data_IF_398631286295
#
_entry.id   IF_398631286295
#
_cell.length_a   1.000
_cell.length_b   1.000
_cell.length_c   1.000
_cell.angle_alpha   90.00
_cell.angle_beta   90.00
_cell.angle_gamma   90.00
#
_symmetry.space_group_name_H-M   'P 1'
#
loop_
_entity.id
_entity.type
_entity.pdbx_description
1 polymer ?
#
# COMPACT_ATOMS: atom_id res chain seq x y z
N UNK A 1 1.54 -11.33 -3.67
CA UNK A 1 0.79 -12.58 -3.74
C UNK A 1 -0.29 -12.33 -2.41
N UNK A 2 -1.41 -12.51 -2.77
CA UNK A 2 -2.52 -13.04 -1.86
C UNK A 2 -2.84 -13.87 -1.33
N UNK A 3 -2.95 -13.45 -0.05
CA UNK A 3 -3.49 -14.72 0.95
C UNK A 3 -4.34 -15.08 0.94
N UNK A 4 -5.36 -14.04 0.98
CA UNK A 4 -6.80 -14.16 1.69
C UNK A 4 -7.67 -12.88 0.99
N UNK A 5 -9.20 -13.55 0.38
CA UNK A 5 -9.91 -12.14 0.18
C UNK A 5 -11.09 -12.48 0.65
N UNK A 6 -12.07 -11.43 1.76
CA UNK A 6 -13.23 -11.68 1.72
C UNK A 6 -14.51 -12.36 0.49
N UNK A 7 -15.56 -13.20 1.00
CA UNK A 7 -16.47 -13.15 -0.09
C UNK A 7 -16.79 -12.12 -0.89
N UNK A 8 -17.45 -10.60 -0.15
CA UNK A 8 -17.56 -9.68 -0.83
C UNK A 8 -16.41 -9.12 -1.52
N UNK A 9 -15.02 -9.45 -1.51
CA UNK A 9 -13.84 -8.76 -2.19
C UNK A 9 -13.66 -7.26 -1.32
N UNK A 10 -14.20 -6.98 -0.17
CA UNK A 10 -13.92 -5.90 0.55
C UNK A 10 -12.48 -5.81 1.47
N UNK A 11 -11.89 -7.08 2.07
CA UNK A 11 -11.16 -7.27 2.54
C UNK A 11 -10.08 -8.11 2.12
N UNK A 12 -8.92 -7.69 1.93
CA UNK A 12 -7.80 -9.01 1.13
C UNK A 12 -6.80 -8.73 2.23
N UNK A 13 -5.78 -9.79 2.28
CA UNK A 13 -4.22 -10.20 2.89
C UNK A 13 -3.38 -10.02 1.80
N UNK A 14 -2.15 -9.90 2.08
CA UNK A 14 -1.25 -10.69 1.34
C UNK A 14 0.10 -10.24 1.52
N UNK A 15 1.20 -10.28 0.56
CA UNK A 15 2.38 -10.24 0.16
C UNK A 15 2.75 -9.58 -0.67
N UNK A 16 3.30 -8.38 -1.22
CA UNK A 16 3.85 -7.52 -1.99
C UNK A 16 5.47 -7.01 -2.07
N UNK A 17 5.65 -7.81 -3.38
CA UNK A 17 7.49 -7.79 -3.42
C UNK A 17 7.24 -7.03 -5.03
N UNK A 18 8.48 -6.02 -4.47
CA UNK A 18 9.08 -5.25 -5.97
C UNK A 18 10.12 -5.32 -6.01
N UNK A 19 11.35 -5.16 -7.37
CA UNK A 19 12.47 -4.80 -7.39
C UNK A 19 12.95 -3.32 -7.23
N UNK A 20 13.98 -2.61 -7.20
CA UNK A 20 13.95 -1.05 -7.26
C UNK A 20 13.06 -0.49 -8.29
N UNK A 21 12.60 0.85 -8.34
CA UNK A 21 11.72 1.11 -9.12
C UNK A 21 10.99 2.50 -8.76
N UNK A 22 10.15 3.14 -9.97
CA UNK A 22 9.34 3.94 -9.16
C UNK A 22 8.14 3.87 -10.10
N UNK A 23 7.09 4.34 -9.60
CA UNK A 23 5.45 4.41 -10.41
C UNK A 23 4.62 5.30 -9.62
N UNK A 24 3.45 5.51 -10.10
CA UNK A 24 2.53 6.07 -8.88
C UNK A 24 1.69 5.46 -8.96
N UNK A 25 1.08 5.89 -7.73
CA UNK A 25 -0.16 5.22 -7.05
C UNK A 25 -1.34 5.52 -6.75
N UNK A 26 -1.97 5.31 -6.68
CA UNK A 26 -3.44 5.48 -6.55
C UNK A 26 -4.44 4.76 -5.53
N UNK A 27 -4.98 4.87 -4.59
CA UNK A 27 -5.78 4.20 -4.03
C UNK A 27 -6.93 4.54 -3.28
N UNK A 28 -8.11 3.64 -3.68
CA UNK A 28 -9.48 3.49 -3.70
C UNK A 28 -9.69 3.24 -2.18
N UNK A 29 -9.06 2.16 -1.63
CA UNK A 29 -8.35 1.48 -0.68
C UNK A 29 -7.89 1.88 0.52
N UNK A 30 -8.32 1.62 1.81
CA UNK A 30 -7.55 1.59 3.15
C UNK A 30 -6.33 0.23 2.90
N UNK A 31 -5.02 0.69 3.20
CA UNK A 31 -3.94 -0.40 3.03
C UNK A 31 -3.01 -0.04 4.41
N UNK A 32 -3.58 -1.12 5.19
CA UNK A 32 -2.57 -1.16 6.49
C UNK A 32 -0.88 -2.19 5.62
N UNK A 33 -0.03 -1.33 6.06
CA UNK A 33 1.37 -1.86 5.48
C UNK A 33 2.18 -2.17 6.65
N UNK A 34 3.19 -3.96 6.65
CA UNK A 34 4.08 -4.05 7.44
C UNK A 34 5.45 -4.39 6.74
N UNK A 35 6.23 -3.48 6.63
CA UNK A 35 7.89 -3.71 5.54
C UNK A 35 8.58 -4.74 6.38
N UNK A 36 8.67 -5.75 5.52
CA UNK A 36 9.25 -7.26 6.09
C UNK A 36 10.76 -7.13 5.49
N UNK A 37 10.77 -6.44 4.84
CA UNK A 37 12.72 -6.31 4.15
C UNK A 37 12.62 -5.27 3.23
N UNK A 38 13.78 -4.60 3.06
CA UNK A 38 13.99 -3.23 1.60
C UNK A 38 13.78 -1.86 2.35
N UNK A 39 14.15 -1.50 1.52
CA UNK A 39 14.00 0.14 1.73
C UNK A 39 12.83 0.88 0.64
N UNK A 40 12.04 1.60 0.59
CA UNK A 40 11.21 2.41 -0.10
C UNK A 40 10.60 3.63 0.60
N UNK A 41 10.69 4.63 -0.33
CA UNK A 41 10.12 6.11 -0.14
C UNK A 41 8.63 6.07 -1.02
N UNK A 42 7.85 6.97 0.11
CA UNK A 42 6.46 7.39 -0.47
C UNK A 42 6.15 8.40 -0.89
N UNK A 43 6.07 8.90 -1.74
CA UNK A 43 5.98 10.48 -2.11
C UNK A 43 4.36 11.09 -2.24
N UNK A 44 3.43 11.91 -1.61
CA UNK A 44 2.35 12.11 -1.73
C UNK A 44 2.68 13.51 -3.18
N UNK A 45 1.38 14.04 -3.08
CA UNK A 45 1.12 14.98 -4.35
C UNK A 45 1.89 16.10 -3.78
N UNK A 46 2.18 16.50 -2.75
CA UNK A 46 2.48 17.55 -1.96
C UNK A 46 4.10 17.81 -2.15
N UNK A 47 4.53 17.06 -2.46
CA UNK A 47 5.68 16.90 -2.06
C UNK A 47 6.72 16.20 -1.25
N UNK A 48 6.05 15.76 0.08
CA UNK A 48 5.71 15.44 1.23
C UNK A 48 6.34 13.65 1.21
N UNK A 49 7.54 13.25 1.44
CA UNK A 49 8.11 11.95 1.31
C UNK A 49 7.92 11.03 2.73
N UNK A 50 7.75 10.21 2.50
CA UNK A 50 8.48 9.03 4.09
C UNK A 50 8.86 7.85 3.73
N UNK A 51 10.03 7.54 4.44
CA UNK A 51 10.87 6.78 4.40
C UNK A 51 10.75 5.15 4.85
N UNK A 52 10.58 4.53 4.47
CA UNK A 52 9.92 3.06 4.81
C UNK A 52 11.39 1.90 5.20
N UNK A 53 11.21 1.42 5.92
CA UNK A 53 12.09 0.59 6.19
C UNK A 53 11.48 -0.94 7.00
N UNK A 54 12.37 -1.67 7.13
CA UNK A 54 11.79 -3.34 7.57
C UNK A 54 11.70 -3.08 9.17
N UNK A 55 10.46 -3.39 9.27
CA UNK A 55 9.56 -3.55 10.53
C UNK A 55 8.77 -2.06 10.71
N UNK A 56 8.45 -1.09 9.83
CA UNK A 56 7.89 0.36 9.44
C UNK A 56 6.65 -0.72 9.38
N UNK A 57 5.43 0.08 10.34
CA UNK A 57 3.66 -0.24 10.11
C UNK A 57 3.23 1.07 9.98
N UNK A 58 2.18 1.20 8.77
CA UNK A 58 1.65 2.50 8.20
C UNK A 58 0.43 2.22 7.92
N UNK A 59 -0.49 3.18 7.69
CA UNK A 59 -1.98 3.01 7.18
C UNK A 59 -1.87 4.11 5.90
N UNK A 60 -2.15 3.44 4.93
CA UNK A 60 -1.94 4.42 3.20
C UNK A 60 -3.45 4.45 3.74
N UNK A 61 -4.33 5.87 3.83
CA UNK A 61 -6.00 5.64 3.36
C UNK A 61 -6.34 5.78 1.91
N UNK A 62 -7.39 5.69 1.78
CA UNK A 62 -8.41 5.76 0.78
C UNK A 62 -8.05 7.13 0.45
N UNK A 63 -8.21 6.94 -0.89
CA UNK A 63 -7.80 8.98 -1.73
C UNK A 63 -6.84 8.91 -1.81
N UNK A 64 -5.87 8.30 -1.24
CA UNK A 64 -3.81 8.66 -1.50
C UNK A 64 -3.53 8.46 -2.47
N UNK A 65 -2.65 9.71 -2.99
CA UNK A 65 -2.44 9.82 -4.65
C UNK A 65 -0.78 10.24 -4.33
N UNK A 66 -0.23 9.50 -5.46
CA UNK A 66 1.62 9.75 -5.14
C UNK A 66 2.15 8.97 -5.81
N UNK A 67 3.23 9.01 -5.54
CA UNK A 67 4.44 7.95 -6.06
C UNK A 67 4.90 6.70 -4.85
N UNK A 68 5.14 5.73 -5.48
CA UNK A 68 5.94 4.43 -4.82
C UNK A 68 7.03 4.47 -5.42
N UNK A 69 8.57 4.48 -4.68
CA UNK A 69 9.56 4.11 -4.94
C UNK A 69 10.49 3.36 -4.41
N UNK A 70 10.93 2.21 -4.73
CA UNK A 70 11.66 1.01 -4.17
C UNK A 70 13.00 1.61 -4.33
N UNK A 71 14.09 1.83 -3.45
CA UNK A 71 15.25 1.90 -3.38
C UNK A 71 16.00 0.67 -3.60
N UNK A 72 15.94 0.09 -2.66
CA UNK A 72 16.16 -1.74 -2.61
C UNK A 72 14.67 -3.01 -2.39
N UNK A 73 15.12 -3.69 -2.65
CA UNK A 73 13.87 -4.56 -3.22
C UNK A 73 12.71 -4.81 -1.74
N UNK A 74 11.49 -4.61 -1.89
CA UNK A 74 11.13 -4.43 -0.81
C UNK A 74 9.60 -5.65 -0.64
N UNK A 75 9.79 -5.91 0.44
CA UNK A 75 8.63 -6.60 1.19
C UNK A 75 7.81 -6.56 1.88
N UNK A 76 6.60 -6.82 1.47
CA UNK A 76 5.72 -5.80 2.82
C UNK A 76 4.63 -7.10 2.86
N UNK A 77 3.57 -7.02 3.64
CA UNK A 77 2.40 -7.40 4.35
C UNK A 77 2.12 -6.31 4.32
N UNK A 78 0.79 -7.02 3.18
CA UNK A 78 -0.68 -5.69 3.12
C UNK A 78 -1.68 -6.45 3.79
N UNK A 79 -2.79 -5.38 4.44
CA UNK A 79 -4.26 -5.46 4.96
C UNK A 79 -4.56 -4.34 3.88
N UNK A 80 -5.78 -5.44 2.93
CA UNK A 80 -6.44 -3.86 2.25
C UNK A 80 -8.22 -3.62 2.56
N UNK A 81 -8.43 -2.82 3.25
CA UNK A 81 -9.99 -3.20 3.14
C UNK A 81 -10.85 -1.49 2.01
N UNK A 82 -11.66 -2.11 1.12
CA UNK A 82 -12.46 -1.35 0.51
C UNK A 82 -13.34 -0.92 0.80
N UNK A 83 -13.77 0.08 1.15
CA UNK A 83 -15.05 0.52 1.86
C UNK A 83 -16.03 0.72 -0.04
N UNK A 84 -16.93 0.27 1.00
CA UNK A 84 -18.67 0.17 0.03
C UNK A 84 -18.55 1.70 -0.17
N UNK A 85 -18.66 2.18 -1.74
CA UNK A 85 -19.17 3.18 -2.39
C UNK A 85 -20.63 3.15 -2.26
N UNK A 86 -21.29 3.77 -1.48
CA UNK A 86 -23.25 3.72 -1.88
C UNK A 86 -23.41 4.79 -2.62
N UNK A 87 -23.37 3.94 -3.89
CA UNK A 87 -24.08 4.93 -5.53
C UNK A 87 -25.17 4.95 -5.47
N UNK A 88 -26.59 4.54 -4.24
CA UNK A 88 -27.39 4.64 -4.33
C UNK A 88 -28.17 5.87 -3.71
N UNK A 89 -27.74 6.58 -3.77
CA UNK A 89 -28.85 7.52 -2.42
C UNK A 89 -29.46 8.09 -3.77
#
# INVERSE_FOLDING_TARGET
>A
RNHYSSPDGQFSTGIWEAEPGHWTVSYSEHEYCEILEGESVLHDADGNTRLLRTGDRFVIPAGFSGSWEVRERTRKVYVIYEPVVDSGA
#
